data_IF_128870943863
#
_entry.id   IF_128870943863
#
_cell.length_a   1.000
_cell.length_b   1.000
_cell.length_c   1.000
_cell.angle_alpha   90.00
_cell.angle_beta   90.00
_cell.angle_gamma   90.00
#
_symmetry.space_group_name_H-M   'P 1'
#
loop_
_entity.id
_entity.type
_entity.pdbx_description
1 polymer ?
#
# COMPACT_ATOMS: atom_id res chain seq x y z
N UNK A 1 1.07 -9.17 -5.85
CA UNK A 1 0.86 -8.99 -4.43
C UNK A 1 -0.30 -8.95 -3.79
N UNK A 2 -0.74 -9.82 -2.62
CA UNK A 2 -1.82 -9.06 -1.93
C UNK A 2 -2.18 -7.98 -1.10
N UNK A 3 -1.21 -7.04 -0.85
CA UNK A 3 -1.28 -6.05 -0.66
C UNK A 3 -1.67 -4.93 -1.90
N UNK A 4 -0.87 -5.23 -2.86
CA UNK A 4 -1.62 -4.36 -3.65
C UNK A 4 -2.59 -4.23 -4.62
N UNK A 5 -3.44 -5.99 -4.64
CA UNK A 5 -4.58 -6.01 -5.15
C UNK A 5 -5.64 -5.38 -4.24
N UNK A 6 -5.53 -5.67 -2.39
CA UNK A 6 -6.13 -4.74 -1.64
C UNK A 6 -6.16 -3.19 -1.75
N UNK A 7 -5.32 -2.74 -1.86
CA UNK A 7 -5.02 -1.42 -1.88
C UNK A 7 -5.91 -1.51 -3.17
N UNK A 8 -5.60 -1.38 -4.10
CA UNK A 8 -6.46 -1.51 -5.59
C UNK A 8 -8.19 -1.37 -5.15
N UNK A 9 -8.40 -2.62 -4.93
CA UNK A 9 -9.71 -2.50 -4.39
C UNK A 9 -10.32 -1.40 -3.25
N UNK A 10 -9.77 -1.07 -2.25
CA UNK A 10 -10.04 -0.24 -1.62
C UNK A 10 -10.34 0.97 -2.67
N UNK A 11 -9.21 1.64 -2.96
CA UNK A 11 -9.17 2.65 -3.98
C UNK A 11 -10.35 3.02 -4.88
N UNK A 12 -10.62 1.76 -5.72
CA UNK A 12 -11.69 1.70 -6.45
C UNK A 12 -12.89 1.71 -6.01
N UNK A 13 -13.36 1.17 -4.87
CA UNK A 13 -14.30 1.74 -3.85
C UNK A 13 -14.65 3.03 -3.19
N UNK A 14 -12.99 3.96 -2.87
CA UNK A 14 -12.97 5.26 -3.01
C UNK A 14 -14.05 6.43 -3.51
N UNK A 15 -13.12 5.83 -5.21
CA UNK A 15 -13.06 7.29 -6.19
C UNK A 15 -13.79 6.54 -7.10
N UNK A 16 -14.43 7.27 -8.40
CA UNK A 16 -14.66 6.93 -9.14
C UNK A 16 -13.49 6.70 -10.20
N UNK A 17 -12.68 7.85 -10.03
CA UNK A 17 -11.26 8.22 -10.86
C UNK A 17 -10.62 6.98 -10.83
N UNK A 18 -9.60 6.50 -11.71
CA UNK A 18 -9.03 5.63 -11.90
C UNK A 18 -7.46 5.43 -11.54
N UNK A 19 -6.91 4.94 -10.79
CA UNK A 19 -6.07 4.99 -9.59
C UNK A 19 -5.39 3.60 -10.40
N UNK A 20 -4.20 3.72 -10.57
CA UNK A 20 -3.23 2.30 -10.87
C UNK A 20 -2.62 2.12 -9.68
N UNK A 21 -2.41 0.97 -8.95
CA UNK A 21 -1.72 0.38 -7.92
C UNK A 21 -0.68 -0.52 -8.83
N UNK A 22 0.41 -0.14 -8.45
CA UNK A 22 2.12 -0.97 -8.82
C UNK A 22 2.88 -1.39 -7.95
N UNK A 23 3.80 -1.62 -8.34
CA UNK A 23 4.78 -2.00 -7.43
C UNK A 23 6.18 -1.03 -8.23
N UNK A 24 6.50 -0.37 -9.02
CA UNK A 24 7.29 0.67 -9.05
C UNK A 24 6.87 1.78 -10.43
N UNK A 25 7.50 2.66 -10.02
CA UNK A 25 7.43 4.08 -10.90
C UNK A 25 7.92 3.55 -12.09
N UNK A 26 7.53 4.67 -13.42
CA UNK A 26 7.83 4.69 -14.21
C UNK A 26 7.15 6.21 -15.01
N UNK A 27 8.92 6.73 -15.58
CA UNK A 27 8.27 8.10 -16.03
C UNK A 27 7.55 7.95 -17.52
N UNK A 28 7.55 6.70 -18.30
CA UNK A 28 6.78 6.19 -19.46
C UNK A 28 5.43 6.41 -19.19
N UNK A 29 5.09 5.81 -17.85
CA UNK A 29 3.28 5.30 -17.56
C UNK A 29 2.80 6.74 -18.03
N UNK A 30 1.39 6.20 -18.92
CA UNK A 30 0.56 6.93 -19.41
C UNK A 30 -1.01 7.53 -18.02
N UNK A 31 -0.92 6.29 -17.29
CA UNK A 31 -1.84 6.74 -16.19
C UNK A 31 -1.44 8.18 -15.41
N UNK A 32 -2.57 9.07 -15.46
CA UNK A 32 -2.48 10.46 -14.62
C UNK A 32 -2.96 9.67 -13.27
N UNK A 33 -2.71 9.24 -12.67
CA UNK A 33 -2.95 8.69 -11.18
C UNK A 33 -2.12 7.00 -11.11
N UNK A 34 -1.52 7.00 -9.97
CA UNK A 34 -0.30 5.76 -9.96
C UNK A 34 -0.36 5.84 -8.08
N UNK A 35 0.22 4.75 -7.59
CA UNK A 35 0.28 4.28 -6.01
C UNK A 35 1.45 3.59 -6.74
N UNK A 36 2.31 4.06 -6.51
CA UNK A 36 3.39 2.82 -5.90
C UNK A 36 3.91 2.59 -4.60
N UNK A 37 3.89 1.09 -4.41
CA UNK A 37 3.58 0.58 -3.03
C UNK A 37 4.82 -0.87 -3.31
N UNK A 38 6.04 -0.21 -2.15
CA UNK A 38 7.49 -0.72 -2.07
C UNK A 38 7.62 -1.22 -0.71
N UNK A 39 8.27 -2.57 -0.91
CA UNK A 39 8.61 -3.03 0.39
C UNK A 39 10.16 -2.33 0.95
N UNK A 40 9.98 -1.56 2.19
CA UNK A 40 11.91 -1.18 2.58
C UNK A 40 12.18 -2.89 3.04
N UNK A 41 13.58 -2.90 2.01
CA UNK A 41 14.65 -4.05 2.80
C UNK A 41 15.15 -3.85 3.86
N UNK A 42 15.32 -4.69 5.05
CA UNK A 42 15.82 -4.21 6.31
C UNK A 42 14.82 -3.53 7.31
N UNK A 43 13.97 -3.15 6.73
CA UNK A 43 13.08 -2.43 7.80
C UNK A 43 11.91 -3.87 8.15
N UNK A 44 12.66 -4.61 9.05
CA UNK A 44 11.27 -5.45 9.64
C UNK A 44 11.62 -5.53 11.20
N UNK A 45 10.79 -5.47 12.26
CA UNK A 45 10.70 -5.30 13.14
C UNK A 45 10.00 -7.16 13.73
N UNK A 46 11.03 -7.45 14.92
CA UNK A 46 10.37 -8.52 15.29
C UNK A 46 9.99 -8.44 17.05
N UNK A 47 9.17 -8.88 17.37
CA UNK A 47 8.55 -8.58 18.82
C UNK A 47 9.76 -9.51 19.69
N UNK A 48 9.62 -9.51 20.43
CA UNK A 48 10.09 -10.78 21.86
C UNK A 48 9.18 -11.84 21.84
N UNK A 49 8.88 -13.02 21.56
CA UNK A 49 8.46 -14.27 21.65
C UNK A 49 8.29 -14.36 20.41
N UNK A 50 7.73 -16.35 20.21
CA UNK A 50 7.37 -16.45 19.02
C UNK A 50 6.10 -16.65 18.62
N UNK A 51 5.16 -15.91 19.00
CA UNK A 51 3.40 -15.60 18.86
C UNK A 51 3.50 -14.14 18.46
N UNK A 52 4.20 -13.40 18.38
CA UNK A 52 4.07 -11.81 18.04
C UNK A 52 4.59 -11.88 16.23
N UNK A 53 3.99 -11.03 15.38
CA UNK A 53 4.07 -11.29 14.06
C UNK A 53 5.14 -10.15 13.76
N UNK A 54 5.70 -10.85 12.51
CA UNK A 54 7.06 -9.87 11.86
C UNK A 54 6.01 -8.98 11.26
N UNK A 55 6.53 -7.22 11.20
CA UNK A 55 6.04 -6.09 10.46
C UNK A 55 6.82 -6.17 9.73
N UNK A 56 6.06 -5.55 8.60
CA UNK A 56 6.73 -4.54 7.79
C UNK A 56 6.80 -3.62 7.11
N UNK A 57 7.92 -2.87 6.55
CA UNK A 57 7.42 -1.55 6.18
C UNK A 57 7.09 -1.62 4.35
N UNK A 58 6.37 -0.45 4.20
CA UNK A 58 5.81 -0.49 2.72
C UNK A 58 6.16 1.02 2.16
N UNK A 59 6.75 1.89 1.26
CA UNK A 59 6.99 3.00 1.26
C UNK A 59 5.57 3.35 0.04
N UNK A 60 5.08 4.15 0.28
CA UNK A 60 3.78 4.58 -0.82
C UNK A 60 4.21 5.63 -1.08
N UNK A 61 3.86 5.68 -2.86
CA UNK A 61 3.84 6.91 -3.30
C UNK A 61 2.60 7.46 -4.01
N UNK A 62 2.41 8.13 -3.92
CA UNK A 62 1.11 8.64 -4.60
C UNK A 62 0.84 9.97 -5.73
N UNK A 63 1.12 9.69 -6.73
CA UNK A 63 1.08 10.09 -7.86
C UNK A 63 -0.60 10.81 -8.43
N UNK A 64 -0.66 11.90 -8.48
CA UNK A 64 -2.00 12.77 -9.00
C UNK A 64 -1.68 14.02 -9.54
N UNK A 65 -2.88 14.08 -10.50
CA UNK A 65 -3.26 15.54 -10.68
C UNK A 65 -3.08 17.03 -10.30
N UNK A 66 -3.71 16.38 -8.77
CA UNK A 66 -2.94 17.98 -7.84
C UNK A 66 -2.76 17.08 -6.46
N UNK A 67 -2.29 18.34 -5.33
CA UNK A 67 -1.91 17.87 -4.27
C UNK A 67 -3.18 17.56 -3.84
N UNK A 68 -3.95 17.94 -3.58
CA UNK A 68 -5.27 17.67 -3.12
C UNK A 68 -5.65 16.50 -3.18
N UNK A 69 -5.87 15.93 -4.29
CA UNK A 69 -6.46 14.64 -4.71
C UNK A 69 -5.50 13.70 -4.05
N UNK A 70 -3.92 13.98 -4.18
CA UNK A 70 -3.38 13.00 -3.39
C UNK A 70 -3.27 12.73 -2.16
N UNK A 71 -3.27 14.07 -0.95
CA UNK A 71 -3.59 13.90 0.22
C UNK A 71 -5.12 13.87 0.63
N UNK A 72 -6.13 13.58 -0.52
CA UNK A 72 -7.39 12.90 -0.02
C UNK A 72 -7.15 11.45 0.06
N UNK A 73 -6.08 10.37 -0.95
CA UNK A 73 -5.92 9.57 -1.15
C UNK A 73 -4.82 9.21 0.36
N UNK A 74 -3.98 9.56 0.51
CA UNK A 74 -2.93 9.74 2.01
C UNK A 74 -4.36 9.88 2.98
N UNK A 75 -5.06 10.73 3.08
CA UNK A 75 -5.86 10.45 4.40
C UNK A 75 -6.70 8.98 4.80
N UNK A 76 -7.93 8.92 3.22
CA UNK A 76 -8.10 7.28 3.56
C UNK A 76 -7.44 6.40 3.81
N UNK A 77 -6.06 6.12 3.10
CA UNK A 77 -5.24 4.93 3.87
C UNK A 77 -5.13 5.04 5.13
N UNK A 78 -4.84 6.18 5.67
CA UNK A 78 -3.92 6.84 6.94
C UNK A 78 -5.25 5.89 7.53
N UNK A 79 -6.59 6.03 7.76
CA UNK A 79 -7.71 5.85 8.01
C UNK A 79 -8.20 4.31 8.19
N UNK A 80 -7.15 3.36 7.72
CA UNK A 80 -7.09 1.67 7.58
C UNK A 80 -6.27 1.04 8.95
N UNK A 81 -5.64 2.01 9.82
CA UNK A 81 -4.89 2.18 10.84
C UNK A 81 -6.02 1.25 11.60
N UNK A 82 -5.23 -0.18 12.20
CA UNK A 82 -6.33 -0.62 13.01
C UNK A 82 -6.83 -1.96 12.50
N UNK A 83 -7.08 -1.73 11.04
CA UNK A 83 -8.25 -2.87 10.20
C UNK A 83 -6.98 -3.86 10.01
N UNK A 84 -7.95 -4.76 10.47
CA UNK A 84 -7.17 -6.37 10.41
C UNK A 84 -7.96 -7.37 9.91
N UNK A 85 -7.50 -7.91 8.71
CA UNK A 85 -8.45 -8.68 8.07
C UNK A 85 -7.88 -9.99 7.42
N UNK A 86 -8.26 -10.69 6.84
CA UNK A 86 -7.96 -12.31 6.35
C UNK A 86 -8.70 -12.15 4.58
N UNK A 87 -7.59 -12.39 3.98
CA UNK A 87 -8.15 -12.43 2.19
C UNK A 87 -7.76 -14.18 1.68
N UNK A 88 -8.93 -14.91 1.35
CA UNK A 88 -8.00 -15.64 0.70
C UNK A 88 -8.00 -15.44 -1.02
N UNK A 89 -6.90 -15.97 -1.42
CA UNK A 89 -6.43 -16.19 -2.37
C UNK A 89 -6.06 -17.18 -3.36
N UNK A 90 -5.93 -17.46 -4.87
CA UNK A 90 -5.73 -18.61 -5.27
C UNK A 90 -4.31 -18.30 -6.00
N UNK A 91 -3.28 -19.65 -5.49
CA UNK A 91 -2.02 -19.34 -5.91
C UNK A 91 -1.45 -20.26 -6.64
N UNK A 92 -0.98 -20.16 -8.10
CA UNK A 92 -0.71 -21.99 -8.49
C UNK A 92 -1.56 -22.79 -8.16
N UNK A 93 -2.89 -22.82 -8.33
CA UNK A 93 -3.74 -23.56 -8.06
C UNK A 93 -4.06 -23.93 -6.82
N UNK A 94 -3.46 -23.15 -5.78
CA UNK A 94 -3.61 -23.92 -4.20
C UNK A 94 -4.24 -22.77 -3.81
N UNK A 95 -5.40 -22.71 -2.57
CA UNK A 95 -6.05 -21.75 -2.01
C UNK A 95 -4.79 -21.60 -1.03
N UNK A 96 -4.82 -19.91 -0.64
CA UNK A 96 -3.98 -19.50 0.86
C UNK A 96 -4.87 -18.69 1.26
N UNK A 97 -4.58 -18.55 2.51
CA UNK A 97 -5.06 -17.03 3.33
C UNK A 97 -4.28 -16.39 4.19
N UNK A 98 -4.38 -15.28 3.89
CA UNK A 98 -3.19 -14.22 4.43
C UNK A 98 -4.16 -12.92 4.93
N UNK A 99 -3.77 -12.78 5.99
CA UNK A 99 -3.63 -11.45 6.84
C UNK A 99 -2.81 -10.40 6.92
N UNK A 100 -3.56 -9.27 6.67
CA UNK A 100 -3.37 -8.06 6.27
C UNK A 100 -3.74 -6.87 7.67
N UNK A 101 -2.98 -6.29 8.21
CA UNK A 101 -2.76 -5.52 9.31
C UNK A 101 -2.12 -4.34 9.43
N UNK A 102 -2.94 -3.39 9.61
CA UNK A 102 -2.37 -1.75 9.14
C UNK A 102 -2.07 -1.20 10.73
N UNK A 103 -0.74 -1.30 10.97
CA UNK A 103 -0.92 -0.87 12.34
C UNK A 103 -0.08 1.14 12.25
N UNK A 104 0.73 1.70 11.38
CA UNK A 104 1.14 2.84 11.44
C UNK A 104 1.26 3.54 9.90
N UNK A 105 0.65 4.70 9.88
CA UNK A 105 0.94 5.39 8.54
C UNK A 105 1.79 6.70 9.32
N UNK A 106 2.79 6.98 8.72
CA UNK A 106 3.50 7.85 9.36
C UNK A 106 4.46 8.81 8.40
N UNK A 107 4.59 10.01 8.64
CA UNK A 107 4.93 11.07 7.94
C UNK A 107 4.86 11.14 6.28
N UNK A 108 3.16 11.41 6.48
CA UNK A 108 2.67 12.02 4.88
C UNK A 108 3.33 13.21 4.52
N UNK A 109 3.52 13.38 3.52
CA UNK A 109 4.11 14.62 3.18
C UNK A 109 4.28 14.62 1.78
N UNK A 110 3.98 16.37 0.87
CA UNK A 110 4.58 15.88 -0.47
C UNK A 110 5.71 15.55 -0.71
N UNK A 111 5.51 15.20 -2.16
CA UNK A 111 6.90 14.67 -3.18
C UNK A 111 7.58 16.34 -3.82
N UNK A 112 8.37 17.06 -3.35
CA UNK A 112 9.17 18.11 -3.83
C UNK A 112 9.14 17.84 -5.54
N UNK A 113 9.59 17.05 -6.09
CA UNK A 113 10.01 16.99 -7.30
C UNK A 113 9.45 15.86 -8.27
N UNK A 114 8.76 15.59 -9.20
CA UNK A 114 8.00 14.85 -10.13
C UNK A 114 8.31 15.56 -11.36
N UNK A 115 7.49 14.53 -12.59
CA UNK A 115 7.53 14.39 -13.26
C UNK A 115 6.78 16.24 -13.85
N UNK A 116 6.78 16.45 -14.72
CA UNK A 116 5.99 17.81 -15.28
C UNK A 116 4.35 17.48 -15.33
N UNK A 117 3.74 16.13 -15.32
CA UNK A 117 2.23 16.08 -15.31
C UNK A 117 2.10 15.49 -14.20
N UNK A 118 2.39 15.52 -13.45
CA UNK A 118 2.24 14.66 -11.83
C UNK A 118 2.61 15.95 -10.88
N UNK A 119 1.70 15.71 -9.39
CA UNK A 119 2.66 16.04 -7.78
C UNK A 119 2.16 14.54 -7.50
N UNK A 120 2.81 14.74 -6.14
CA UNK A 120 2.88 13.41 -5.44
C UNK A 120 2.92 13.99 -3.75
N UNK A 121 2.29 12.93 -3.20
CA UNK A 121 2.45 12.46 -1.70
C UNK A 121 3.20 11.16 -1.62
N UNK A 122 4.08 11.48 -0.06
CA UNK A 122 4.48 10.19 0.13
C UNK A 122 4.44 9.91 1.53
N UNK A 123 4.71 8.46 2.14
CA UNK A 123 4.41 7.87 3.45
C UNK A 123 4.83 6.57 3.41
N UNK A 124 5.31 6.14 4.73
CA UNK A 124 6.07 5.00 5.08
C UNK A 124 4.27 4.04 5.87
N UNK A 125 3.60 2.97 5.31
CA UNK A 125 3.15 2.22 6.24
C UNK A 125 4.08 0.91 7.27
N UNK A 126 3.33 0.97 8.22
CA UNK A 126 3.92 -0.64 9.10
C UNK A 126 2.60 -1.56 8.96
N UNK A 127 2.90 -2.34 8.59
CA UNK A 127 1.89 -3.23 8.44
C UNK A 127 2.53 -4.83 8.70
N UNK A 128 1.49 -6.06 8.68
CA UNK A 128 1.72 -7.32 8.59
C UNK A 128 0.82 -7.48 7.47
N UNK A 129 1.63 -8.44 6.88
CA UNK A 129 1.38 -8.84 5.62
C UNK A 129 1.84 -10.52 5.49
N UNK A 130 1.07 -11.30 6.17
CA UNK A 130 1.75 -12.77 6.57
C UNK A 130 0.75 -13.63 5.56
N UNK A 131 1.27 -15.00 5.18
CA UNK A 131 0.30 -15.99 5.23
C UNK A 131 0.21 -17.11 6.50
N UNK A 132 -1.12 -17.05 6.55
CA UNK A 132 -1.10 -17.61 7.96
C UNK A 132 -2.04 -19.30 7.93
N UNK A 133 -2.84 -19.38 6.60
CA UNK A 133 -3.02 -20.68 5.89
C UNK A 133 -2.79 -21.14 4.42
N UNK A 134 -1.92 -22.55 4.28
CA UNK A 134 -1.77 -22.78 2.58
C UNK A 134 -2.65 -23.99 2.73
N UNK A 135 -3.11 -24.38 1.50
CA UNK A 135 -4.16 -25.68 0.93
C UNK A 135 -2.84 -26.85 1.01
#
# INVERSE_FOLDING_TARGET
LILINYIQELVNNYTTKKWKIKAEYSTNDNNKRVITIQEQTGQKEVFYGDIMPMFNYYMFDIYGLSIQECKNISLMLGNLIGHNIVREVINNGKKEKWQLMFIQWANPQPIEYLDIRRVGYNATYKCVVNKIWEE
#
